data_IF_496379935542
#
_entry.id   IF_496379935542
#
_cell.length_a   1.000
_cell.length_b   1.000
_cell.length_c   1.000
_cell.angle_alpha   90.00
_cell.angle_beta   90.00
_cell.angle_gamma   90.00
#
_symmetry.space_group_name_H-M   'P 1'
#
loop_
_entity.id
_entity.type
_entity.pdbx_description
1 polymer ?
#
# COMPACT_ATOMS: atom_id res chain seq x y z
N UNK A 1 12.43 2.10 36.53
CA UNK A 1 10.96 0.90 37.26
C UNK A 1 10.11 1.76 37.74
N UNK A 2 9.07 2.13 36.52
CA UNK A 2 7.68 1.52 36.68
C UNK A 2 7.36 2.02 38.18
N UNK A 3 6.31 2.30 38.69
CA UNK A 3 4.80 2.53 38.22
C UNK A 3 4.36 3.92 39.24
N UNK A 4 3.58 4.60 38.07
CA UNK A 4 2.32 5.04 39.04
C UNK A 4 1.47 5.37 38.55
N UNK A 5 -0.35 5.23 38.55
CA UNK A 5 -1.13 5.45 37.78
C UNK A 5 -1.69 6.65 38.50
N UNK A 6 -2.50 7.51 37.36
CA UNK A 6 -3.51 8.38 38.61
C UNK A 6 -4.77 8.02 37.69
N UNK A 7 -5.72 7.96 38.74
CA UNK A 7 -7.54 7.03 38.61
C UNK A 7 -8.15 8.91 38.56
N UNK A 8 -9.02 9.46 37.58
CA UNK A 8 -10.22 10.03 37.92
C UNK A 8 -11.15 10.13 38.28
N UNK A 9 -11.78 10.09 39.10
CA UNK A 9 -12.91 10.14 38.86
C UNK A 9 -13.68 11.44 39.81
N UNK A 10 -15.43 11.38 39.45
CA UNK A 10 -15.67 12.92 40.09
C UNK A 10 -15.77 14.43 39.80
N UNK A 11 -16.80 15.04 39.82
CA UNK A 11 -18.09 15.15 39.98
C UNK A 11 -19.60 15.66 38.70
N UNK A 12 -20.20 15.43 39.50
CA UNK A 12 -21.44 16.13 38.16
C UNK A 12 -21.73 17.49 39.17
N UNK A 13 -22.24 18.52 38.26
CA UNK A 13 -23.78 19.39 38.48
C UNK A 13 -24.53 19.68 37.42
N UNK A 14 -25.74 19.97 37.76
CA UNK A 14 -26.56 19.94 37.53
C UNK A 14 -27.31 22.06 37.49
N UNK A 15 -27.54 22.48 36.85
CA UNK A 15 -28.15 23.52 36.78
C UNK A 15 -29.41 23.87 35.60
N UNK A 16 -30.64 23.95 36.29
CA UNK A 16 -31.76 24.10 35.54
C UNK A 16 -32.33 25.62 36.33
N UNK A 17 -32.30 26.23 34.76
CA UNK A 17 -33.16 27.58 35.08
C UNK A 17 -34.16 27.69 34.18
N UNK A 18 -35.45 28.11 34.27
CA UNK A 18 -36.65 27.91 33.11
C UNK A 18 -37.10 29.29 33.17
N UNK A 19 -37.02 30.06 31.97
CA UNK A 19 -37.94 31.60 31.55
C UNK A 19 -39.07 31.32 30.26
N UNK A 20 -40.14 31.72 30.40
CA UNK A 20 -41.27 31.87 29.55
C UNK A 20 -41.78 32.75 29.57
N UNK A 21 -41.90 32.99 27.86
CA UNK A 21 -42.90 33.36 26.81
C UNK A 21 -42.45 34.38 25.88
N UNK A 22 -42.59 33.66 24.64
CA UNK A 22 -44.12 33.85 23.82
C UNK A 22 -43.70 35.26 22.60
N UNK A 23 -43.60 35.04 21.33
CA UNK A 23 -44.42 35.67 19.97
C UNK A 23 -43.98 34.89 18.90
N UNK A 24 -44.54 34.49 17.86
CA UNK A 24 -43.87 33.88 16.91
C UNK A 24 -43.64 34.86 15.65
N UNK A 25 -42.41 34.77 14.88
CA UNK A 25 -42.12 34.40 13.41
C UNK A 25 -41.74 34.06 12.73
N UNK A 26 -42.07 33.74 11.59
CA UNK A 26 -41.73 32.78 10.26
C UNK A 26 -40.75 31.70 10.56
N UNK A 27 -41.55 30.25 10.43
CA UNK A 27 -40.70 29.53 10.21
C UNK A 27 -39.96 29.11 8.83
N UNK A 28 -38.15 30.08 8.77
CA UNK A 28 -37.21 29.95 7.96
C UNK A 28 -36.84 28.73 8.14
N UNK A 29 -36.51 27.88 6.75
CA UNK A 29 -36.11 26.41 6.48
C UNK A 29 -34.80 26.27 7.31
N UNK A 30 -34.18 25.95 8.65
CA UNK A 30 -32.95 25.96 8.92
C UNK A 30 -32.20 24.75 8.06
N UNK A 31 -32.24 25.67 6.35
CA UNK A 31 -30.94 24.87 6.22
C UNK A 31 -29.46 25.22 6.44
N UNK A 32 -29.39 25.34 7.74
CA UNK A 32 -27.53 25.41 8.08
C UNK A 32 -26.82 24.05 7.43
N UNK A 33 -26.05 24.35 6.83
CA UNK A 33 -25.22 23.14 6.35
C UNK A 33 -24.63 23.17 7.29
N UNK A 34 -25.45 21.75 7.94
CA UNK A 34 -24.85 20.85 8.63
C UNK A 34 -23.25 20.71 8.47
N UNK A 35 -22.49 21.30 9.03
CA UNK A 35 -20.69 20.83 8.80
C UNK A 35 -20.59 19.64 9.90
N UNK A 36 -20.88 18.16 9.23
CA UNK A 36 -20.37 17.03 9.60
C UNK A 36 -18.83 17.43 9.77
N UNK A 37 -18.61 17.33 11.33
CA UNK A 37 -17.47 17.11 11.58
C UNK A 37 -16.80 16.03 10.91
N UNK A 38 -16.27 16.03 10.25
CA UNK A 38 -14.72 14.91 9.74
C UNK A 38 -14.08 14.19 10.32
N UNK A 39 -14.30 14.43 12.07
CA UNK A 39 -13.81 13.46 12.58
C UNK A 39 -14.55 11.84 13.20
N UNK A 40 -15.35 11.91 12.86
CA UNK A 40 -16.91 11.12 13.34
C UNK A 40 -16.55 10.28 11.36
N UNK A 41 -16.25 10.64 10.57
CA UNK A 41 -16.09 9.34 9.59
C UNK A 41 -14.79 8.25 9.99
N UNK A 42 -15.21 7.50 10.53
CA UNK A 42 -14.60 6.35 10.83
C UNK A 42 -14.30 5.84 9.06
N UNK A 43 -13.28 6.30 8.71
CA UNK A 43 -12.66 6.10 7.41
C UNK A 43 -12.56 4.66 7.59
N UNK A 44 -13.16 3.75 7.13
CA UNK A 44 -12.37 2.32 6.92
C UNK A 44 -10.78 2.90 6.60
N UNK A 45 -9.96 2.98 7.55
CA UNK A 45 -8.57 3.04 7.34
C UNK A 45 -8.03 1.49 6.70
N UNK A 46 -8.59 1.65 5.51
CA UNK A 46 -8.26 0.39 4.61
C UNK A 46 -6.53 1.15 4.10
N UNK A 47 -5.56 0.15 5.24
CA UNK A 47 -4.28 0.19 5.11
C UNK A 47 -3.94 -0.28 3.87
N UNK A 48 -3.38 1.06 2.78
CA UNK A 48 -3.21 0.54 1.48
C UNK A 48 -1.73 -0.29 1.53
N UNK A 49 -1.21 -0.83 1.40
CA UNK A 49 0.17 -1.73 1.49
C UNK A 49 1.16 -0.79 0.87
N UNK A 50 2.01 -0.66 0.97
CA UNK A 50 3.01 -0.04 0.09
C UNK A 50 3.94 -0.79 -0.18
N UNK A 51 4.49 -0.59 -1.58
CA UNK A 51 5.54 -1.80 -2.02
C UNK A 51 6.69 -1.32 -2.19
N UNK A 52 7.69 -1.48 -1.11
CA UNK A 52 9.31 -0.93 -1.09
C UNK A 52 9.59 -2.03 -1.87
N UNK A 53 10.74 -0.90 -2.77
CA UNK A 53 11.62 -1.55 -3.63
C UNK A 53 12.55 -2.72 -3.04
N UNK A 54 12.77 -3.91 -2.99
CA UNK A 54 13.80 -4.61 -1.75
C UNK A 54 15.36 -4.22 -2.54
N UNK A 55 15.32 -4.03 -3.75
CA UNK A 55 16.90 -3.60 -4.25
C UNK A 55 17.43 -2.34 -4.76
N UNK A 56 16.54 -0.91 -4.34
CA UNK A 56 17.21 0.22 -4.53
C UNK A 56 18.43 0.47 -5.07
N UNK A 57 18.13 0.83 -6.62
CA UNK A 57 19.34 1.34 -7.33
C UNK A 57 18.92 2.63 -8.16
N UNK A 58 19.46 3.31 -8.53
CA UNK A 58 19.58 4.50 -9.50
C UNK A 58 19.22 3.57 -11.13
N UNK A 59 17.79 3.96 -11.14
CA UNK A 59 17.39 3.69 -13.01
C UNK A 59 17.03 2.45 -12.54
N UNK A 60 16.74 1.18 -11.76
CA UNK A 60 16.58 -0.09 -11.96
C UNK A 60 15.51 -0.22 -12.20
N UNK A 61 14.47 0.38 -12.69
CA UNK A 61 13.49 0.59 -12.99
C UNK A 61 12.18 -0.15 -11.90
N UNK A 62 12.66 -0.50 -10.93
CA UNK A 62 11.15 -1.16 -10.16
C UNK A 62 9.59 0.19 -9.94
N UNK A 63 8.80 -1.17 -10.36
CA UNK A 63 7.69 -0.56 -10.70
C UNK A 63 7.21 -0.84 -12.26
N UNK A 64 8.06 -1.13 -13.28
CA UNK A 64 7.92 -1.17 -14.58
C UNK A 64 6.81 -2.29 -15.39
N UNK A 65 6.55 -2.99 -14.53
CA UNK A 65 5.73 -3.96 -14.36
C UNK A 65 4.87 -3.90 -13.38
N UNK A 66 3.71 -3.69 -13.05
CA UNK A 66 2.69 -3.78 -11.48
C UNK A 66 1.50 -4.88 -11.67
N UNK A 67 2.21 -6.11 -11.67
CA UNK A 67 0.54 -6.89 -12.27
C UNK A 67 -0.32 -7.48 -10.57
N UNK A 68 -1.54 -7.38 -10.31
CA UNK A 68 -2.32 -8.14 -9.19
C UNK A 68 -2.98 -9.50 -10.10
N UNK A 69 -2.26 -10.31 -9.32
CA UNK A 69 -2.56 -11.76 -9.13
C UNK A 69 -3.72 -12.38 -8.60
N UNK A 70 -4.65 -13.51 -9.79
CA UNK A 70 -5.78 -14.31 -9.18
C UNK A 70 -5.92 -14.12 -7.74
N UNK A 71 -4.82 -14.64 -6.87
CA UNK A 71 -4.56 -15.14 -5.17
C UNK A 71 -4.20 -13.70 -4.58
N UNK A 72 -4.17 -12.36 -5.32
CA UNK A 72 -4.25 -11.11 -4.15
C UNK A 72 -3.03 -10.87 -3.97
N UNK A 73 -2.19 -11.59 -4.47
CA UNK A 73 -0.43 -10.83 -4.45
C UNK A 73 0.05 -10.51 -5.43
N UNK A 74 0.76 -9.85 -5.43
CA UNK A 74 1.31 -8.71 -6.19
C UNK A 74 3.01 -8.67 -7.03
N UNK A 75 2.74 -8.88 -8.02
CA UNK A 75 4.22 -8.96 -9.09
C UNK A 75 4.48 -8.05 -9.30
N UNK A 76 6.04 -7.12 -8.88
CA UNK A 76 6.59 -5.78 -9.80
C UNK A 76 8.24 -6.17 -10.02
N UNK A 77 8.29 -5.85 -11.58
CA UNK A 77 9.55 -5.81 -12.13
C UNK A 77 10.37 -5.16 -11.90
N UNK A 78 11.66 -5.06 -12.03
CA UNK A 78 12.94 -4.36 -11.93
C UNK A 78 14.03 -4.93 -12.72
N UNK A 79 13.82 -4.25 -13.93
CA UNK A 79 13.98 -5.19 -15.37
C UNK A 79 15.93 -4.75 -15.56
N UNK A 80 16.01 -3.75 -14.93
CA UNK A 80 17.13 -2.84 -14.70
C UNK A 80 18.09 -2.97 -13.21
N UNK A 81 17.45 -3.92 -12.57
CA UNK A 81 18.61 -4.67 -10.94
C UNK A 81 19.82 -4.62 -11.36
N UNK A 82 20.64 -4.23 -10.86
CA UNK A 82 21.57 -4.33 -11.36
C UNK A 82 22.63 -5.39 -9.64
N UNK A 83 21.89 -5.92 -8.41
CA UNK A 83 21.93 -6.15 -7.40
C UNK A 83 23.20 -7.59 -7.48
N UNK A 84 22.79 -8.24 -8.17
CA UNK A 84 23.99 -9.36 -8.87
C UNK A 84 25.11 -9.13 -10.40
N UNK A 85 24.72 -8.36 -11.09
CA UNK A 85 25.24 -7.75 -12.33
C UNK A 85 24.37 -7.08 -12.87
N UNK A 86 25.16 -6.18 -13.55
CA UNK A 86 24.89 -5.27 -14.59
C UNK A 86 23.54 -5.05 -15.65
N UNK A 87 22.31 -4.79 -15.46
CA UNK A 87 20.80 -4.99 -16.04
C UNK A 87 20.83 -6.25 -15.79
N UNK A 88 21.14 -7.55 -14.78
CA UNK A 88 20.55 -8.70 -14.72
C UNK A 88 19.07 -8.54 -14.21
N UNK A 89 18.51 -7.65 -13.77
CA UNK A 89 17.09 -7.26 -13.72
C UNK A 89 16.79 -8.48 -12.23
N UNK A 90 15.17 -7.97 -12.04
CA UNK A 90 14.41 -8.90 -10.55
C UNK A 90 12.69 -8.63 -10.96
N UNK A 91 12.72 -9.62 -10.51
CA UNK A 91 11.15 -9.63 -10.24
C UNK A 91 10.50 -9.95 -8.96
N UNK A 92 9.65 -9.30 -8.11
CA UNK A 92 9.33 -9.76 -6.81
C UNK A 92 8.33 -9.39 -6.60
N UNK A 93 7.73 -10.93 -5.75
CA UNK A 93 6.75 -11.27 -5.23
C UNK A 93 6.16 -10.67 -3.86
N UNK A 94 5.11 -9.73 -3.67
CA UNK A 94 4.22 -9.48 -2.64
C UNK A 94 3.37 -9.99 -2.11
N UNK A 95 2.91 -10.22 -0.78
CA UNK A 95 1.49 -10.34 -0.32
C UNK A 95 0.90 -8.85 -0.67
N UNK A 96 -0.40 -8.79 -1.49
CA UNK A 96 -0.56 -7.88 -1.90
C UNK A 96 -1.93 -7.14 -0.75
N UNK A 97 -1.87 -7.70 0.43
CA UNK A 97 -2.50 -7.27 1.57
C UNK A 97 -1.82 -6.15 2.40
N UNK A 98 -0.62 -6.93 2.78
CA UNK A 98 0.16 -6.19 3.76
C UNK A 98 1.44 -6.06 3.06
N UNK A 99 1.77 -5.68 2.00
CA UNK A 99 2.95 -5.04 1.38
C UNK A 99 4.36 -5.98 1.37
N UNK A 100 4.21 -6.99 2.09
CA UNK A 100 5.79 -7.82 2.56
C UNK A 100 5.89 -8.58 1.57
N UNK A 101 7.53 -8.71 1.42
CA UNK A 101 8.12 -9.25 -0.02
C UNK A 101 8.19 -10.60 0.63
N UNK A 102 7.35 -11.40 -0.20
CA UNK A 102 6.99 -12.78 -0.30
C UNK A 102 8.77 -13.68 -1.15
N UNK A 103 9.02 -13.14 -2.17
CA UNK A 103 10.34 -13.46 -2.93
C UNK A 103 10.64 -13.12 -4.01
N UNK A 104 11.86 -13.16 -4.28
CA UNK A 104 12.53 -12.19 -5.50
C UNK A 104 12.77 -13.48 -6.56
N UNK A 105 12.85 -13.06 -7.77
CA UNK A 105 13.83 -13.90 -8.70
C UNK A 105 14.69 -13.02 -9.04
N UNK A 106 16.07 -13.86 -9.53
CA UNK A 106 16.94 -12.16 -10.00
C UNK A 106 17.65 -13.29 -11.32
N UNK A 107 18.40 -11.96 -11.99
CA UNK A 107 19.15 -12.15 -12.81
C UNK A 107 20.34 -12.52 -12.14
N UNK A 108 21.34 -13.50 -13.04
CA UNK A 108 22.64 -14.37 -12.75
C UNK A 108 23.69 -13.11 -13.57
N UNK A 109 22.95 -13.07 -14.33
CA UNK A 109 24.38 -12.07 -15.78
C UNK A 109 24.40 -10.90 -16.03
N UNK A 110 24.96 -10.18 -16.67
CA UNK A 110 25.12 -9.20 -17.10
C UNK A 110 23.85 -9.02 -18.41
N UNK A 111 23.43 -8.28 -18.12
CA UNK A 111 22.11 -7.90 -19.18
C UNK A 111 20.74 -8.79 -19.79
N UNK A 112 21.03 -10.27 -18.69
CA UNK A 112 19.58 -10.93 -18.44
C UNK A 112 18.36 -9.83 -18.50
N UNK A 113 18.43 -8.86 -17.89
CA UNK A 113 17.38 -8.24 -17.71
C UNK A 113 15.86 -8.52 -17.51
N UNK A 114 16.08 -9.62 -16.45
CA UNK A 114 14.70 -10.56 -16.06
C UNK A 114 13.65 -9.43 -15.90
N UNK A 115 12.67 -9.86 -16.35
CA UNK A 115 11.31 -9.47 -16.61
C UNK A 115 11.22 -7.87 -16.98
N UNK A 116 11.51 -8.05 -17.87
CA UNK A 116 11.84 -6.37 -19.18
C UNK A 116 10.83 -6.86 -19.51
N UNK A 117 10.45 -7.76 -20.22
CA UNK A 117 9.24 -8.33 -21.05
C UNK A 117 7.63 -8.56 -20.37
N UNK A 118 7.84 -7.81 -18.95
CA UNK A 118 6.46 -8.17 -18.18
C UNK A 118 6.30 -9.25 -17.77
N UNK A 119 4.72 -9.38 -17.44
CA UNK A 119 4.00 -10.74 -16.61
C UNK A 119 3.06 -10.95 -17.05
N UNK A 120 2.63 -12.18 -16.69
CA UNK A 120 1.28 -12.63 -17.64
C UNK A 120 0.46 -13.46 -16.00
N UNK A 121 -0.56 -13.49 -15.75
CA UNK A 121 -1.09 -13.91 -14.46
C UNK A 121 -1.47 -15.75 -15.85
N UNK A 122 -1.41 -16.63 -15.24
CA UNK A 122 -2.41 -17.77 -15.89
C UNK A 122 -3.50 -18.42 -14.96
N UNK A 123 -3.93 -17.36 -13.75
CA UNK A 123 -4.37 -17.82 -12.63
C UNK A 123 -4.08 -19.01 -11.55
N UNK A 124 -4.78 -19.03 -10.62
CA UNK A 124 -4.36 -20.29 -9.28
C UNK A 124 -3.11 -20.17 -8.84
N UNK A 125 -2.64 -18.85 -8.53
CA UNK A 125 -1.34 -18.52 -8.49
C UNK A 125 0.06 -18.88 -9.57
N UNK A 126 -0.22 -18.98 -10.56
CA UNK A 126 0.56 -19.36 -11.27
C UNK A 126 0.87 -17.82 -11.76
N UNK A 127 1.72 -17.43 -12.75
CA UNK A 127 2.19 -16.36 -13.75
C UNK A 127 3.47 -16.75 -14.45
N UNK A 128 3.51 -16.04 -15.58
CA UNK A 128 4.78 -15.93 -16.63
C UNK A 128 5.72 -14.89 -16.59
N UNK A 129 6.96 -15.02 -16.57
CA UNK A 129 7.81 -13.70 -16.45
C UNK A 129 8.14 -14.14 -18.01
N UNK A 130 7.97 -12.68 -18.65
CA UNK A 130 9.20 -12.16 -20.10
C UNK A 130 10.22 -11.65 -19.96
N UNK A 131 11.36 -12.24 -20.03
CA UNK A 131 13.12 -11.92 -19.94
C UNK A 131 13.60 -11.71 -22.16
N UNK A 132 13.31 -10.66 -22.21
CA UNK A 132 13.39 -10.39 -23.59
C UNK A 132 15.23 -11.07 -24.08
N UNK A 133 16.02 -10.46 -22.93
CA UNK A 133 17.24 -10.79 -22.93
C UNK A 133 18.38 -11.92 -22.03
N UNK A 134 17.35 -13.30 -21.82
CA UNK A 134 17.61 -14.27 -20.90
C UNK A 134 18.30 -15.44 -21.67
N UNK A 135 20.02 -15.26 -21.52
CA UNK A 135 21.06 -16.09 -22.45
C UNK A 135 20.95 -17.36 -21.67
N UNK A 136 19.91 -18.24 -20.95
CA UNK A 136 19.55 -19.32 -20.47
C UNK A 136 20.85 -19.72 -19.33
N UNK A 137 21.23 -18.67 -18.39
CA UNK A 137 22.42 -18.61 -17.60
C UNK A 137 24.01 -19.06 -17.97
N UNK A 138 23.87 -18.69 -19.39
CA UNK A 138 25.53 -18.90 -19.43
C UNK A 138 26.46 -17.33 -19.22
N UNK A 139 26.93 -18.13 -18.03
CA UNK A 139 27.96 -16.84 -17.73
C UNK A 139 28.80 -16.53 -18.50
N UNK A 140 28.93 -15.80 -19.01
CA UNK A 140 30.29 -15.63 -20.13
C UNK A 140 31.51 -15.40 -19.34
N UNK A 141 32.59 -16.56 -19.43
CA UNK A 141 33.40 -16.60 -19.19
C UNK A 141 34.78 -16.03 -19.35
#
# INVERSE_FOLDING_TARGET
MFHHWFNWNRLTQSVQRRGRQLRRHHRRPNTSPTIEVLEDRTLLDAAFPEFLDPTPGDDNRFGDTVLVLSTGNVVITSPDDDTNARNAGAVHLFNGATGELISTIRGASVSERIGDGGVTDLGKGNYVIVSSEWNNGNIQR
#
